data_IF_638506502059
#
_entry.id   IF_638506502059
#
_cell.length_a   1.000
_cell.length_b   1.000
_cell.length_c   1.000
_cell.angle_alpha   90.00
_cell.angle_beta   90.00
_cell.angle_gamma   90.00
#
_symmetry.space_group_name_H-M   'P 1'
#
loop_
_entity.id
_entity.type
_entity.pdbx_description
1 polymer ?
#
# COMPACT_ATOMS: atom_id res chain seq x y z
N UNK A 1 -44.15 0.46 21.80
CA UNK A 1 -44.15 2.34 21.39
C UNK A 1 -42.57 2.90 21.11
N UNK A 2 -42.20 3.03 19.85
CA UNK A 2 -41.21 3.58 19.54
C UNK A 2 -40.88 4.68 19.25
N UNK A 3 -40.46 5.30 19.92
CA UNK A 3 -39.27 6.60 20.18
C UNK A 3 -38.94 7.03 18.63
N UNK A 4 -39.22 7.80 17.46
CA UNK A 4 -38.05 7.95 16.67
C UNK A 4 -37.58 9.16 16.84
N UNK A 5 -36.31 9.02 17.02
CA UNK A 5 -35.55 10.44 17.76
C UNK A 5 -35.46 11.36 16.21
N UNK A 6 -35.63 12.30 15.88
CA UNK A 6 -36.24 13.19 14.93
C UNK A 6 -34.60 13.70 14.93
N UNK A 7 -33.52 13.73 14.61
CA UNK A 7 -32.02 14.41 14.45
C UNK A 7 -32.29 15.85 13.60
N UNK A 8 -33.13 16.76 14.95
CA UNK A 8 -32.87 18.48 14.49
C UNK A 8 -31.66 18.96 14.09
N UNK A 9 -31.02 18.87 12.96
CA UNK A 9 -29.89 19.37 12.06
C UNK A 9 -30.62 21.18 12.78
N UNK A 10 -29.98 22.39 13.34
CA UNK A 10 -30.65 23.54 13.67
C UNK A 10 -29.24 23.62 12.43
N UNK A 11 -29.46 24.73 11.46
CA UNK A 11 -28.42 25.72 10.80
C UNK A 11 -27.76 26.20 11.78
N UNK A 12 -26.41 26.22 12.27
CA UNK A 12 -25.56 26.73 13.19
C UNK A 12 -25.56 27.93 12.07
N UNK A 13 -25.53 29.45 11.88
CA UNK A 13 -25.28 30.79 11.53
C UNK A 13 -23.81 30.77 11.79
N UNK A 14 -23.63 30.18 10.52
CA UNK A 14 -21.73 30.25 10.39
C UNK A 14 -21.56 32.03 10.14
N UNK A 15 -20.80 32.50 10.99
CA UNK A 15 -20.30 34.00 11.16
C UNK A 15 -19.00 33.85 9.86
N UNK A 16 -19.15 34.28 9.12
CA UNK A 16 -18.48 34.59 8.43
C UNK A 16 -17.16 34.64 8.64
N UNK A 17 -15.86 34.06 9.04
CA UNK A 17 -14.36 34.62 9.26
C UNK A 17 -14.39 35.94 8.27
N UNK A 18 -14.18 37.04 8.75
CA UNK A 18 -13.41 38.71 8.07
C UNK A 18 -12.58 38.06 6.95
N UNK A 19 -12.50 38.76 5.57
CA UNK A 19 -11.60 38.52 4.91
C UNK A 19 -10.49 38.26 5.13
N UNK A 20 -9.66 37.60 5.24
CA UNK A 20 -8.18 37.12 5.80
C UNK A 20 -7.26 37.83 4.88
N UNK A 21 -7.55 38.11 3.40
CA UNK A 21 -6.48 38.78 2.44
C UNK A 21 -6.69 40.00 2.31
N UNK A 22 -7.82 40.70 2.82
CA UNK A 22 -7.29 42.20 2.77
C UNK A 22 -6.78 42.65 4.96
N UNK A 23 -6.61 41.83 5.57
CA UNK A 23 -6.13 41.89 6.72
C UNK A 23 -4.91 42.48 6.96
N UNK A 24 -4.83 43.30 8.22
CA UNK A 24 -3.04 43.45 8.62
C UNK A 24 -2.33 42.50 8.88
N UNK A 25 -2.80 41.25 9.14
CA UNK A 25 -2.41 39.68 9.68
C UNK A 25 -1.90 39.37 8.35
N UNK A 26 -2.52 39.19 7.13
CA UNK A 26 -1.81 38.95 6.05
C UNK A 26 -0.97 39.78 5.07
N UNK A 27 -1.01 40.89 5.10
CA UNK A 27 -0.14 42.30 5.18
C UNK A 27 1.43 41.73 5.67
N UNK A 28 1.26 41.66 7.10
CA UNK A 28 2.77 41.29 7.92
C UNK A 28 3.19 39.81 7.56
N UNK A 29 2.16 38.82 6.63
CA UNK A 29 3.05 37.51 6.66
C UNK A 29 3.62 37.83 5.13
N UNK A 30 2.97 38.63 4.23
CA UNK A 30 3.63 38.83 2.72
C UNK A 30 5.06 39.90 3.12
N UNK A 31 4.88 40.81 3.72
CA UNK A 31 6.54 41.34 4.91
C UNK A 31 7.54 40.59 4.82
N UNK A 32 7.10 39.24 5.95
CA UNK A 32 7.99 38.47 6.20
C UNK A 32 8.73 37.53 4.94
N UNK A 33 8.24 37.45 3.96
CA UNK A 33 8.58 36.70 2.70
C UNK A 33 7.72 34.96 2.72
N UNK A 34 6.17 35.53 3.69
CA UNK A 34 5.42 33.97 3.56
C UNK A 34 4.20 34.30 2.38
N UNK A 35 4.14 33.25 1.57
CA UNK A 35 2.98 33.40 0.50
C UNK A 35 2.05 32.55 1.38
N UNK A 36 0.70 32.81 0.87
CA UNK A 36 -0.23 31.59 1.03
C UNK A 36 -0.35 30.68 0.48
N UNK A 37 -0.66 29.50 0.26
CA UNK A 37 -0.30 28.20 -0.43
C UNK A 37 -1.72 27.63 -0.43
N UNK A 38 -2.43 27.56 0.66
CA UNK A 38 -4.10 27.16 0.61
C UNK A 38 -4.44 27.89 1.93
N UNK A 39 -6.05 28.16 2.10
CA UNK A 39 -6.74 28.45 2.89
C UNK A 39 -8.10 27.82 3.12
N UNK A 40 -8.00 27.77 4.23
CA UNK A 40 -9.08 27.15 4.49
C UNK A 40 -9.95 27.72 5.74
N UNK A 41 -11.55 27.32 6.01
CA UNK A 41 -12.25 28.53 7.50
C UNK A 41 -13.25 27.11 8.05
N UNK A 42 -12.30 27.04 9.59
CA UNK A 42 -12.63 25.79 10.23
C UNK A 42 -12.62 25.94 11.34
N UNK A 43 -13.83 25.15 12.46
CA UNK A 43 -14.00 25.33 13.43
C UNK A 43 -13.14 23.36 14.23
N UNK A 44 -11.84 24.09 14.24
CA UNK A 44 -10.71 23.36 14.94
C UNK A 44 -10.56 22.95 16.35
N UNK A 45 -11.04 23.99 17.45
CA UNK A 45 -10.89 23.68 18.33
C UNK A 45 -12.40 23.02 19.10
N UNK A 46 -13.30 23.22 18.04
CA UNK A 46 -14.98 22.68 18.60
C UNK A 46 -15.87 23.68 19.17
N UNK A 47 -15.10 25.13 19.27
CA UNK A 47 -15.99 26.20 19.50
C UNK A 47 -17.23 26.85 19.16
N UNK A 48 -17.18 26.64 17.89
CA UNK A 48 -18.20 26.60 17.46
C UNK A 48 -18.26 28.19 16.70
N UNK A 49 -16.82 28.43 16.30
CA UNK A 49 -16.28 29.93 15.55
C UNK A 49 -15.35 29.22 14.35
N UNK A 50 -15.23 29.89 13.63
CA UNK A 50 -14.25 29.65 12.43
C UNK A 50 -13.03 29.97 13.12
N UNK A 51 -11.86 29.40 12.98
CA UNK A 51 -10.44 29.89 12.66
C UNK A 51 -10.03 29.63 10.84
N UNK A 52 -8.90 30.75 10.82
CA UNK A 52 -8.43 30.41 9.42
C UNK A 52 -7.27 29.92 9.18
N UNK A 53 -6.96 28.56 8.55
CA UNK A 53 -5.86 27.38 8.55
C UNK A 53 -5.43 27.72 7.31
N UNK A 54 -3.79 28.34 7.07
CA UNK A 54 -3.11 28.01 6.48
C UNK A 54 -2.11 27.13 5.89
N UNK A 55 -2.33 27.10 4.90
CA UNK A 55 -1.02 26.42 4.11
C UNK A 55 0.07 27.83 3.49
N UNK A 56 1.08 27.40 4.00
CA UNK A 56 2.30 28.90 4.01
C UNK A 56 3.44 28.34 3.30
N UNK A 57 4.04 29.09 2.47
CA UNK A 57 5.35 28.44 1.76
C UNK A 57 6.36 30.02 2.16
N UNK A 58 7.63 29.33 2.21
CA UNK A 58 8.99 30.04 2.50
C UNK A 58 9.67 29.55 2.29
N UNK A 59 11.37 30.55 2.00
CA UNK A 59 12.29 29.84 1.36
C UNK A 59 12.82 28.94 2.27
N UNK A 60 12.19 28.05 3.64
CA UNK A 60 12.72 27.19 4.51
C UNK A 60 11.95 26.26 4.24
N UNK A 61 10.67 25.97 3.24
CA UNK A 61 9.93 25.33 3.05
C UNK A 61 8.60 26.01 3.63
N UNK A 62 7.55 24.74 3.84
CA UNK A 62 6.29 24.75 4.60
C UNK A 62 5.61 24.35 5.32
N UNK A 63 4.75 24.97 6.26
CA UNK A 63 4.47 25.29 6.87
C UNK A 63 2.57 25.52 7.30
N UNK A 64 2.34 24.69 8.29
CA UNK A 64 0.30 25.17 8.89
C UNK A 64 0.78 26.57 9.73
N UNK A 65 -0.53 27.49 9.91
CA UNK A 65 -0.83 28.61 10.39
C UNK A 65 -2.24 28.54 10.81
N UNK A 66 -2.90 28.70 11.94
CA UNK A 66 -3.93 28.89 12.70
C UNK A 66 -3.92 30.45 13.13
N UNK A 67 -5.40 31.12 12.50
CA UNK A 67 -5.92 32.20 13.11
C UNK A 67 -7.11 32.43 13.49
N UNK A 68 -7.27 32.84 14.43
CA UNK A 68 -8.33 33.42 15.22
C UNK A 68 -8.89 34.25 14.97
N UNK A 69 -10.48 34.79 14.32
CA UNK A 69 -11.30 36.28 14.47
C UNK A 69 -10.95 36.66 15.75
N UNK A 70 -10.75 38.05 16.10
CA UNK A 70 -10.85 38.83 17.09
C UNK A 70 -11.46 40.06 16.63
N UNK A 71 -11.92 41.17 17.44
CA UNK A 71 -12.70 42.17 17.31
C UNK A 71 -11.82 43.27 16.42
N UNK A 72 -10.54 43.11 16.58
CA UNK A 72 -9.85 44.02 16.02
C UNK A 72 -9.38 43.08 14.44
N UNK A 73 -9.47 42.24 14.36
CA UNK A 73 -8.88 41.32 12.80
C UNK A 73 -8.63 40.09 12.96
N UNK A 74 -7.48 40.01 12.99
CA UNK A 74 -6.72 38.08 13.14
C UNK A 74 -5.80 38.11 14.30
N UNK A 75 -6.07 36.88 14.93
CA UNK A 75 -4.68 36.52 15.69
C UNK A 75 -4.03 35.35 15.26
N UNK A 76 -2.92 35.21 15.78
CA UNK A 76 -2.23 34.25 15.10
C UNK A 76 -2.36 32.68 16.69
N UNK A 77 -3.38 31.94 16.46
CA UNK A 77 -3.13 30.99 17.66
C UNK A 77 -1.75 30.28 17.85
N UNK A 78 -1.69 29.88 16.38
CA UNK A 78 -0.03 28.74 16.27
C UNK A 78 0.54 28.65 15.00
N UNK A 79 1.58 28.35 14.99
CA UNK A 79 2.54 28.18 13.35
C UNK A 79 3.10 27.19 14.02
N UNK A 80 3.22 26.11 12.64
CA UNK A 80 4.08 24.83 12.58
C UNK A 80 5.35 24.93 12.58
N UNK A 81 6.09 24.46 12.85
CA UNK A 81 7.57 24.60 12.01
C UNK A 81 7.70 24.22 10.30
N UNK A 82 8.37 25.42 9.84
CA UNK A 82 8.66 24.80 8.47
C UNK A 82 8.88 23.37 8.16
N UNK A 83 9.12 22.89 7.29
CA UNK A 83 9.41 21.15 6.55
C UNK A 83 9.92 21.37 5.04
N UNK A 84 11.63 21.52 5.24
CA UNK A 84 11.77 21.56 3.55
C UNK A 84 10.95 20.61 2.89
N UNK A 85 10.26 21.13 2.00
CA UNK A 85 9.19 20.77 0.91
C UNK A 85 8.65 21.90 -0.06
N UNK A 86 8.75 21.10 -1.37
CA UNK A 86 8.32 21.78 -2.18
C UNK A 86 6.91 21.87 -2.77
N UNK A 87 6.57 21.02 -2.58
CA UNK A 87 4.84 20.89 -2.78
C UNK A 87 4.08 20.64 -1.43
N UNK A 88 2.64 21.22 -1.57
CA UNK A 88 1.59 20.62 -0.66
C UNK A 88 0.69 19.70 -1.13
N UNK A 89 0.62 18.56 -1.12
CA UNK A 89 -0.11 17.50 -1.17
C UNK A 89 -1.46 17.24 -0.56
N UNK A 90 -1.32 17.46 0.55
CA UNK A 90 -2.63 17.34 1.32
C UNK A 90 -3.22 18.81 2.55
N UNK A 91 -4.32 19.93 2.48
CA UNK A 91 -4.43 20.54 3.44
C UNK A 91 -5.86 19.91 3.73
N UNK A 92 -6.44 19.07 4.44
CA UNK A 92 -7.62 18.77 4.96
C UNK A 92 -8.09 19.15 6.32
N UNK A 93 -9.01 18.74 6.49
CA UNK A 93 -9.72 18.47 7.94
C UNK A 93 -10.09 17.35 8.12
N UNK A 94 -10.41 17.00 9.25
CA UNK A 94 -10.02 15.49 9.61
C UNK A 94 -11.15 15.00 10.99
N UNK A 95 -11.88 13.74 10.94
CA UNK A 95 -12.44 13.79 12.31
C UNK A 95 -11.83 12.79 13.12
N UNK A 96 -11.18 12.52 14.29
CA UNK A 96 -10.36 11.47 14.93
C UNK A 96 -11.25 11.17 15.99
N UNK A 97 -12.26 10.26 16.01
CA UNK A 97 -13.37 10.37 17.63
C UNK A 97 -13.97 11.90 17.33
N UNK A 98 -14.05 12.38 18.39
CA UNK A 98 -14.61 13.61 18.60
C UNK A 98 -13.80 15.04 18.60
N UNK A 99 -12.88 14.49 17.97
CA UNK A 99 -11.86 15.52 17.83
C UNK A 99 -11.61 15.72 15.83
N UNK A 100 -11.24 17.14 16.63
CA UNK A 100 -10.97 18.30 14.31
C UNK A 100 -9.26 17.97 14.72
N UNK A 101 -8.81 17.26 13.78
CA UNK A 101 -7.80 17.70 13.02
C UNK A 101 -7.71 18.23 12.00
N UNK A 102 -6.43 18.63 11.75
CA UNK A 102 -5.65 19.49 10.33
C UNK A 102 -4.67 18.05 10.34
N UNK A 103 -5.04 17.78 8.65
CA UNK A 103 -4.19 16.63 7.96
C UNK A 103 -3.30 17.34 6.71
N UNK A 104 -2.02 17.95 7.48
CA UNK A 104 -1.02 18.38 6.61
C UNK A 104 0.03 17.43 5.94
N UNK A 105 0.25 17.53 4.72
CA UNK A 105 1.00 16.86 4.19
C UNK A 105 1.69 17.65 2.83
N UNK A 106 3.53 17.05 3.25
CA UNK A 106 3.61 17.57 1.69
C UNK A 106 4.77 16.41 1.58
N UNK A 107 5.20 16.98 -0.16
CA UNK A 107 6.24 16.32 -0.53
C UNK A 107 7.18 16.82 -1.12
N UNK A 108 9.07 16.44 -1.21
CA UNK A 108 9.99 16.89 -2.23
C UNK A 108 9.74 16.53 -3.36
N UNK A 109 10.09 17.48 -4.53
CA UNK A 109 9.85 17.03 -5.99
C UNK A 109 11.45 16.57 -6.20
N UNK A 110 11.24 15.41 -6.00
CA UNK A 110 12.91 14.10 -6.23
C UNK A 110 12.36 13.67 -7.64
N UNK A 111 13.28 13.62 -8.56
CA UNK A 111 13.21 12.50 -9.85
C UNK A 111 13.48 11.57 -9.36
N UNK A 112 13.81 11.29 -8.57
CA UNK A 112 13.95 9.68 -7.62
C UNK A 112 12.65 8.85 -7.44
N UNK A 113 12.30 9.22 -6.57
CA UNK A 113 10.92 9.43 -5.07
C UNK A 113 10.46 10.57 -4.40
N UNK A 114 9.74 10.24 -4.52
CA UNK A 114 9.15 11.38 -3.63
C UNK A 114 8.55 11.15 -2.07
N UNK A 115 9.16 11.54 -1.13
CA UNK A 115 9.37 11.43 0.50
C UNK A 115 8.11 12.11 0.88
N UNK A 116 7.30 12.39 1.11
CA UNK A 116 6.20 12.38 1.42
C UNK A 116 6.11 12.44 3.09
N UNK A 117 6.30 13.80 4.08
CA UNK A 117 5.93 13.71 5.24
C UNK A 117 4.17 14.18 6.01
N UNK A 118 3.51 13.80 6.49
CA UNK A 118 2.34 13.83 6.68
C UNK A 118 2.27 14.18 8.41
N UNK A 119 1.67 14.97 8.69
CA UNK A 119 1.42 15.41 10.01
C UNK A 119 0.27 15.47 10.19
N UNK A 120 -0.34 15.29 11.70
CA UNK A 120 -1.80 15.39 11.68
C UNK A 120 -1.39 16.22 13.30
N UNK A 121 -2.60 17.81 13.21
CA UNK A 121 -2.42 18.55 14.08
C UNK A 121 -3.68 18.60 14.50
N UNK A 122 -3.64 19.13 16.11
CA UNK A 122 -5.30 19.28 16.35
C UNK A 122 -4.86 20.90 17.54
N UNK A 123 -5.60 21.20 17.21
CA UNK A 123 -5.79 22.69 18.08
C UNK A 123 -6.06 22.89 19.72
N UNK A 124 -5.83 23.04 21.03
CA UNK A 124 -6.54 22.31 22.15
C UNK A 124 -5.35 23.75 23.01
N UNK A 125 -6.57 24.09 23.55
CA UNK A 125 -6.21 25.53 24.24
C UNK A 125 -5.32 26.69 24.07
N UNK A 126 -5.76 26.91 22.55
CA UNK A 126 -5.34 27.64 21.61
C UNK A 126 -3.54 27.47 21.22
N UNK A 127 -3.11 26.33 21.10
CA UNK A 127 -1.47 25.77 20.43
C UNK A 127 -2.38 24.73 19.56
N UNK A 128 -1.06 24.71 18.26
CA UNK A 128 -1.10 23.99 17.56
C UNK A 128 -0.47 22.24 18.23
N UNK A 129 -1.09 20.92 18.69
CA UNK A 129 -0.25 20.02 18.72
C UNK A 129 -0.50 19.02 17.41
N UNK A 130 1.02 18.39 17.64
CA UNK A 130 1.35 17.43 16.84
C UNK A 130 1.12 16.45 17.66
N UNK A 131 0.27 15.74 16.46
CA UNK A 131 0.04 14.38 17.58
C UNK A 131 0.22 13.24 16.59
N UNK A 132 0.37 13.43 15.08
CA UNK A 132 1.45 12.40 14.55
C UNK A 132 2.57 13.64 13.59
N UNK A 133 3.48 12.48 13.00
CA UNK A 133 4.33 13.54 12.36
C UNK A 133 5.70 12.19 11.67
N UNK A 134 4.91 12.01 10.48
CA UNK A 134 5.80 10.64 10.24
C UNK A 134 5.89 10.80 8.46
N UNK A 135 7.06 10.22 7.89
CA UNK A 135 7.04 10.26 6.66
C UNK A 135 7.27 8.56 5.78
N UNK A 136 6.95 9.11 4.99
CA UNK A 136 6.56 8.16 3.75
C UNK A 136 6.91 8.06 2.54
N UNK A 137 7.47 7.01 1.88
CA UNK A 137 7.45 7.52 0.53
C UNK A 137 6.67 6.79 -0.73
N UNK A 138 6.64 7.93 -1.64
CA UNK A 138 5.40 7.09 -2.82
C UNK A 138 6.03 7.26 -3.73
N UNK A 139 6.29 5.56 -4.19
CA UNK A 139 7.32 5.17 -5.29
C UNK A 139 6.30 5.65 -6.68
N UNK A 140 6.64 6.74 -7.44
CA UNK A 140 6.17 7.06 -8.59
C UNK A 140 6.30 5.99 -9.49
N UNK A 141 4.88 6.13 -10.58
CA UNK A 141 5.19 5.28 -12.47
C UNK A 141 6.76 5.88 -12.37
N UNK A 142 7.66 4.95 -13.07
CA UNK A 142 9.14 5.27 -13.77
C UNK A 142 9.09 6.26 -14.62
N UNK A 143 7.99 6.07 -15.54
CA UNK A 143 7.57 7.32 -16.62
C UNK A 143 7.85 8.96 -15.84
N UNK A 144 6.98 8.92 -15.01
CA UNK A 144 7.49 10.31 -14.34
C UNK A 144 8.64 10.70 -13.72
N UNK A 145 9.83 9.57 -13.42
CA UNK A 145 11.08 9.38 -13.08
C UNK A 145 12.14 9.53 -14.34
N UNK A 146 11.82 9.58 -15.63
CA UNK A 146 12.12 9.60 -16.61
C UNK A 146 13.05 7.96 -16.66
N UNK A 147 12.53 7.38 -16.38
CA UNK A 147 13.24 5.90 -16.38
C UNK A 147 11.59 5.22 -17.34
N UNK A 148 13.07 3.72 -18.00
CA UNK A 148 11.72 2.80 -19.27
C UNK A 148 10.97 2.29 -17.83
N UNK A 149 9.72 2.18 -18.05
CA UNK A 149 8.44 1.97 -17.30
C UNK A 149 8.94 0.16 -17.12
N UNK A 150 8.96 0.03 -15.75
CA UNK A 150 8.46 -1.40 -15.47
C UNK A 150 7.23 -2.16 -15.51
N UNK A 151 7.28 -2.93 -15.71
CA UNK A 151 5.71 -4.18 -16.21
C UNK A 151 5.28 -4.15 -15.08
N UNK A 152 4.06 -4.02 -14.42
CA UNK A 152 4.50 -4.33 -12.92
C UNK A 152 3.11 -5.02 -12.60
N UNK A 153 2.71 -6.30 -12.43
CA UNK A 153 1.97 -7.28 -12.49
C UNK A 153 1.54 -6.45 -10.38
N UNK A 154 0.01 -6.59 -10.17
CA UNK A 154 -0.28 -6.65 -8.74
C UNK A 154 -1.39 -7.25 -8.86
N UNK A 155 -0.95 -7.85 -7.89
CA UNK A 155 -2.25 -9.13 -7.20
C UNK A 155 -2.90 -8.44 -5.83
N UNK A 156 -4.01 -7.91 -6.36
CA UNK A 156 -4.85 -7.51 -5.33
C UNK A 156 -5.65 -5.82 -5.13
N UNK A 157 -6.26 -5.74 -4.46
CA UNK A 157 -6.94 -3.94 -4.34
C UNK A 157 -6.20 -3.21 -3.60
N UNK A 158 -5.15 -3.48 -2.96
CA UNK A 158 -4.31 -2.69 -1.70
C UNK A 158 -3.83 -1.91 -2.86
N UNK A 159 -4.02 -0.50 -2.08
CA UNK A 159 -3.14 0.56 -2.88
C UNK A 159 -2.60 1.38 -1.38
N UNK A 160 -1.17 1.96 -1.94
CA UNK A 160 -0.85 3.16 -1.25
C UNK A 160 -1.49 4.33 -0.35
N UNK A 161 -1.20 4.91 0.12
CA UNK A 161 -2.01 6.11 1.24
C UNK A 161 -2.60 5.36 2.51
N UNK A 162 -2.57 6.53 3.02
CA UNK A 162 -3.31 6.14 4.56
C UNK A 162 -4.89 6.34 4.64
N UNK A 163 -5.15 5.15 5.81
CA UNK A 163 -6.72 4.99 5.71
C UNK A 163 -6.68 4.90 7.02
N UNK A 164 -8.05 5.21 7.59
CA UNK A 164 -8.72 5.49 8.74
C UNK A 164 -9.23 4.38 9.36
N UNK A 165 -9.02 3.87 10.30
CA UNK A 165 -9.26 2.69 10.92
C UNK A 165 -10.56 2.62 11.65
N UNK A 166 -10.59 1.20 12.22
CA UNK A 166 -11.66 1.12 13.33
C UNK A 166 -10.88 2.30 14.76
N UNK A 167 -12.11 2.67 15.77
CA UNK A 167 -11.90 3.54 16.54
C UNK A 167 -11.87 2.16 17.70
N UNK A 168 -10.23 2.83 18.29
CA UNK A 168 -10.15 2.05 19.86
C UNK A 168 -9.93 3.11 20.77
N UNK A 169 -10.25 3.18 21.86
CA UNK A 169 -10.93 4.26 22.95
C UNK A 169 -10.59 5.53 22.27
N UNK A 170 -11.85 5.58 21.59
CA UNK A 170 -12.36 7.04 21.26
C UNK A 170 -11.64 7.68 19.83
N UNK A 171 -10.46 6.80 19.43
CA UNK A 171 -9.76 7.45 18.42
C UNK A 171 -9.32 6.20 17.25
N UNK A 172 -9.64 6.49 16.04
CA UNK A 172 -9.69 5.61 15.13
C UNK A 172 -7.91 5.32 15.26
N UNK A 173 -7.59 3.87 14.79
CA UNK A 173 -6.25 3.77 14.12
C UNK A 173 -6.17 3.93 13.15
N UNK A 174 -4.89 4.81 12.84
CA UNK A 174 -4.46 5.01 11.56
C UNK A 174 -3.73 4.01 11.05
N UNK A 175 -3.52 4.21 9.88
CA UNK A 175 -3.12 2.72 8.75
C UNK A 175 -2.49 3.77 7.46
N UNK A 176 -1.00 3.24 7.75
CA UNK A 176 -0.72 3.37 6.48
C UNK A 176 0.53 2.36 5.56
N UNK A 177 -0.15 2.07 4.27
CA UNK A 177 0.47 1.85 3.52
C UNK A 177 1.13 2.36 2.21
N UNK A 178 2.70 2.21 1.95
CA UNK A 178 3.86 2.69 1.32
C UNK A 178 4.90 2.52 0.45
N UNK A 179 5.15 0.73 0.58
CA UNK A 179 6.21 0.83 -0.08
C UNK A 179 5.41 -0.87 -0.65
N UNK A 180 5.61 -0.93 -2.11
CA UNK A 180 5.19 -2.26 -2.38
C UNK A 180 6.15 -3.46 -2.07
N UNK A 181 6.71 -4.87 -1.98
CA UNK A 181 7.02 -6.09 -2.26
C UNK A 181 7.09 -6.35 -3.63
N UNK A 182 8.55 -6.25 -4.56
CA UNK A 182 8.61 -6.95 -5.56
C UNK A 182 9.46 -7.86 -5.87
N UNK A 183 9.03 -8.39 -6.27
CA UNK A 183 9.75 -9.66 -7.19
C UNK A 183 10.34 -9.87 -8.46
N UNK A 184 11.49 -9.71 -8.70
CA UNK A 184 11.60 -9.65 -9.82
C UNK A 184 11.29 -11.04 -11.04
N UNK A 185 10.78 -11.41 -12.00
CA UNK A 185 10.14 -12.35 -12.76
C UNK A 185 10.69 -12.07 -14.22
N UNK A 186 11.58 -12.94 -14.76
CA UNK A 186 12.30 -13.49 -16.21
C UNK A 186 11.18 -14.12 -16.69
N UNK A 187 11.20 -13.33 -17.88
CA UNK A 187 9.35 -14.27 -18.68
C UNK A 187 10.10 -14.34 -20.45
N UNK A 188 9.40 -15.58 -20.65
CA UNK A 188 10.24 -15.75 -21.84
C UNK A 188 9.83 -14.70 -22.95
N UNK A 189 9.65 -13.68 -23.18
CA UNK A 189 9.99 -12.86 -23.81
C UNK A 189 10.62 -11.39 -23.72
N UNK A 190 11.63 -11.94 -22.85
CA UNK A 190 13.09 -10.86 -22.65
C UNK A 190 12.42 -9.78 -21.90
N UNK A 191 11.42 -9.35 -21.83
CA UNK A 191 11.19 -8.15 -21.07
C UNK A 191 10.48 -8.85 -19.63
N UNK A 192 11.42 -7.83 -18.91
CA UNK A 192 11.09 -7.96 -17.42
C UNK A 192 9.92 -7.79 -16.57
N UNK A 193 9.25 -8.75 -15.82
CA UNK A 193 8.12 -8.27 -15.13
C UNK A 193 8.55 -8.23 -14.14
N UNK A 194 7.75 -7.29 -13.29
CA UNK A 194 7.77 -7.58 -11.64
C UNK A 194 6.53 -7.71 -11.04
N UNK A 195 6.57 -8.68 -9.73
CA UNK A 195 5.05 -9.03 -9.57
C UNK A 195 5.27 -8.14 -7.96
N UNK A 196 4.35 -7.29 -7.94
CA UNK A 196 3.60 -7.06 -6.14
C UNK A 196 3.38 -8.28 -5.50
N UNK A 197 3.97 -8.59 -4.46
CA UNK A 197 3.57 -9.45 -3.41
C UNK A 197 3.19 -8.84 -2.29
N UNK A 198 2.86 -7.73 -2.04
CA UNK A 198 2.49 -7.30 -1.07
C UNK A 198 2.55 -5.88 -0.56
N UNK A 199 2.45 -5.08 0.25
CA UNK A 199 2.72 -3.54 0.91
C UNK A 199 2.84 -3.61 2.10
N UNK A 200 4.13 -2.71 2.20
CA UNK A 200 4.69 -1.94 3.98
C UNK A 200 3.26 -2.43 4.33
N UNK A 201 2.97 -2.09 5.21
CA UNK A 201 1.90 -1.96 6.37
C UNK A 201 2.05 -1.64 7.84
N UNK A 202 1.63 -0.45 8.23
CA UNK A 202 2.18 0.59 9.57
C UNK A 202 1.13 0.92 10.35
N UNK A 203 0.47 -0.18 11.46
CA UNK A 203 -0.53 0.79 12.22
C UNK A 203 0.51 1.57 13.17
N UNK A 204 -0.89 2.87 13.38
CA UNK A 204 -0.72 3.61 14.41
C UNK A 204 -1.92 3.94 15.60
N UNK A 205 -1.62 3.41 16.22
CA UNK A 205 -3.15 4.01 17.81
C UNK A 205 -2.41 5.32 18.45
N UNK A 206 -3.58 6.15 18.67
CA UNK A 206 -3.17 6.91 20.18
C UNK A 206 -3.34 6.32 21.10
N UNK A 207 -1.97 6.82 22.32
CA UNK A 207 -1.92 6.82 23.05
C UNK A 207 -1.08 8.33 23.47
N UNK A 208 -1.15 8.68 24.79
CA UNK A 208 -0.27 9.66 25.86
C UNK A 208 -0.08 10.67 24.85
N UNK A 209 -1.56 11.30 24.14
CA UNK A 209 -1.54 12.37 23.00
C UNK A 209 -1.09 12.59 22.12
N UNK A 210 -0.78 11.77 21.23
CA UNK A 210 -0.02 11.15 19.80
C UNK A 210 -0.31 9.71 19.76
N UNK A 211 -0.39 9.40 18.31
CA UNK A 211 -0.24 8.30 17.23
C UNK A 211 1.33 8.00 17.91
N UNK A 212 1.23 6.07 17.85
CA UNK A 212 2.40 5.61 18.04
C UNK A 212 2.55 4.59 17.09
N UNK A 213 3.18 3.75 16.46
CA UNK A 213 3.64 2.88 15.60
C UNK A 213 3.47 1.51 16.83
N UNK A 214 2.14 0.62 16.36
CA UNK A 214 1.76 -0.58 17.30
C UNK A 214 2.74 -1.40 16.61
N UNK A 215 2.75 -1.81 14.94
CA UNK A 215 3.18 -2.68 14.61
C UNK A 215 3.43 -2.04 12.96
N UNK A 216 4.04 -2.71 12.33
CA UNK A 216 4.88 -2.52 10.91
C UNK A 216 5.12 -4.11 10.21
N UNK A 217 5.11 -4.54 8.97
CA UNK A 217 5.11 -5.81 8.54
C UNK A 217 4.85 -5.24 7.06
N UNK A 218 4.26 -6.06 6.60
CA UNK A 218 3.92 -6.32 5.07
C UNK A 218 2.15 -6.83 4.83
N UNK A 219 1.25 -6.18 4.10
CA UNK A 219 -0.02 -6.73 3.76
C UNK A 219 -0.02 -7.30 2.44
N UNK A 220 -1.09 -8.19 2.32
CA UNK A 220 -1.35 -8.21 0.69
C UNK A 220 -0.62 -9.38 0.14
N UNK A 221 0.02 -10.11 1.19
CA UNK A 221 0.69 -11.61 0.87
C UNK A 221 -0.60 -12.74 0.28
N UNK A 222 -0.15 -12.98 -0.51
CA UNK A 222 -0.81 -13.66 -1.68
C UNK A 222 -1.71 -15.10 -0.54
N UNK A 223 -2.98 -15.03 -0.42
CA UNK A 223 -3.24 -16.14 0.76
C UNK A 223 -2.90 -17.65 0.01
N UNK A 224 -2.21 -18.68 0.93
CA UNK A 224 -1.91 -19.88 0.36
C UNK A 224 -3.59 -20.25 -0.02
N UNK A 225 -4.20 -20.54 -0.89
CA UNK A 225 -5.21 -21.84 -0.76
C UNK A 225 -5.35 -22.82 -0.13
N UNK A 226 -6.56 -23.05 0.67
CA UNK A 226 -6.61 -24.62 1.44
C UNK A 226 -6.67 -25.88 0.32
N UNK A 227 -5.56 -26.64 0.06
CA UNK A 227 -5.69 -27.91 -1.18
C UNK A 227 -5.97 -29.11 0.02
N UNK A 228 -6.96 -29.92 -0.51
CA UNK A 228 -6.18 -31.41 -0.12
C UNK A 228 -5.50 -32.30 -0.41
N UNK A 229 -4.87 -32.93 0.04
CA UNK A 229 -3.53 -34.06 -0.72
C UNK A 229 -4.71 -35.24 -1.04
N UNK A 230 -4.62 -35.35 -2.46
CA UNK A 230 -5.37 -36.59 -2.38
C UNK A 230 -4.38 -37.90 -3.18
N UNK A 231 -4.80 -38.99 -3.48
CA UNK A 231 -3.77 -40.08 -3.89
C UNK A 231 -3.72 -39.68 -5.45
N UNK A 232 -2.69 -39.84 -6.42
CA UNK A 232 -2.71 -40.39 -7.80
C UNK A 232 -1.30 -40.70 -8.36
N UNK A 233 -1.47 -41.86 -9.19
CA UNK A 233 -0.30 -41.98 -9.40
C UNK A 233 0.77 -42.53 -8.29
N UNK A 234 1.87 -43.25 -8.72
CA UNK A 234 2.85 -43.51 -7.65
C UNK A 234 3.94 -42.39 -7.10
N UNK A 235 4.02 -41.84 -8.10
CA UNK A 235 5.30 -40.21 -8.29
C UNK A 235 4.44 -38.85 -8.20
N UNK A 236 3.60 -38.50 -8.66
CA UNK A 236 2.97 -37.70 -8.45
C UNK A 236 2.30 -37.14 -7.53
N UNK A 237 2.64 -35.47 -7.51
CA UNK A 237 1.75 -34.87 -6.22
C UNK A 237 0.14 -34.12 -6.55
N UNK A 238 -0.87 -34.40 -6.13
CA UNK A 238 -1.98 -34.15 -6.58
C UNK A 238 -2.50 -33.42 -5.17
N UNK A 239 -3.35 -32.17 -5.30
CA UNK A 239 -4.08 -31.38 -4.21
C UNK A 239 -5.43 -31.39 -5.25
N UNK A 240 -6.24 -31.47 -4.73
CA UNK A 240 -7.63 -30.89 -4.42
C UNK A 240 -8.03 -29.73 -3.85
N UNK A 241 -8.80 -28.62 -5.06
CA UNK A 241 -9.39 -27.42 -4.41
C UNK A 241 -10.76 -27.86 -3.46
N UNK A 242 -11.25 -27.97 -2.18
CA UNK A 242 -13.06 -27.87 -1.27
C UNK A 242 -13.86 -27.19 -2.91
N UNK A 243 -12.94 -26.07 -3.83
CA UNK A 243 -14.47 -25.80 -4.66
C UNK A 243 -13.28 -24.95 -5.92
N UNK A 244 -13.99 -24.52 -7.02
CA UNK A 244 -13.63 -23.89 -7.96
C UNK A 244 -12.92 -22.82 -7.68
N UNK A 245 -11.56 -22.46 -7.56
CA UNK A 245 -10.78 -21.91 -7.27
C UNK A 245 -10.20 -21.11 -8.23
N UNK A 246 -10.34 -19.50 -8.69
CA UNK A 246 -8.98 -19.10 -9.16
C UNK A 246 -7.88 -18.87 -9.31
N UNK A 247 -7.03 -19.93 -9.88
CA UNK A 247 -5.65 -19.57 -9.52
C UNK A 247 -4.90 -18.57 -9.91
N UNK A 248 -3.95 -18.08 -9.15
CA UNK A 248 -3.58 -16.57 -9.74
C UNK A 248 -2.22 -16.74 -9.80
N UNK A 249 -0.97 -17.27 -8.69
CA UNK A 249 0.20 -17.44 -8.49
C UNK A 249 0.27 -18.95 -8.07
N UNK A 250 1.31 -20.34 -8.72
CA UNK A 250 1.46 -21.47 -8.14
C UNK A 250 3.02 -21.16 -7.65
N UNK A 251 3.70 -21.53 -6.50
CA UNK A 251 4.62 -21.58 -6.02
C UNK A 251 5.24 -23.12 -5.84
N UNK A 252 6.16 -23.32 -6.21
CA UNK A 252 6.52 -24.53 -6.07
C UNK A 252 7.99 -24.83 -5.47
N UNK A 253 8.32 -25.14 -4.41
CA UNK A 253 9.71 -25.02 -3.83
C UNK A 253 10.38 -26.87 -4.10
N UNK A 254 11.54 -26.59 -4.68
CA UNK A 254 12.30 -27.58 -5.13
C UNK A 254 13.42 -27.79 -4.35
N UNK A 255 14.16 -28.92 -4.24
CA UNK A 255 15.59 -28.94 -3.53
C UNK A 255 16.24 -29.29 -4.79
N UNK A 256 17.83 -28.75 -4.81
CA UNK A 256 19.12 -29.19 -5.55
C UNK A 256 19.33 -30.49 -4.99
N UNK A 257 19.66 -31.27 -5.69
CA UNK A 257 20.83 -32.80 -5.68
C UNK A 257 21.96 -32.70 -6.19
N UNK A 258 22.86 -31.48 -5.35
CA UNK A 258 24.42 -32.06 -5.70
C UNK A 258 24.11 -30.78 -7.60
N UNK A 259 26.23 -30.37 -7.30
CA UNK A 259 26.19 -29.94 -8.38
C UNK A 259 26.01 -30.27 -9.85
N UNK A 260 25.07 -30.08 -10.71
CA UNK A 260 24.63 -29.96 -12.20
C UNK A 260 23.81 -31.25 -12.11
N UNK A 261 22.58 -30.96 -11.27
CA UNK A 261 21.76 -32.05 -11.71
C UNK A 261 20.47 -31.27 -11.02
N UNK A 262 19.16 -30.17 -11.64
CA UNK A 262 18.60 -29.67 -11.04
C UNK A 262 17.46 -30.25 -11.12
N UNK A 263 17.27 -30.71 -9.73
CA UNK A 263 15.67 -31.22 -9.45
C UNK A 263 14.07 -31.01 -10.30
N UNK A 264 14.36 -29.53 -11.16
CA UNK A 264 13.50 -28.94 -11.48
C UNK A 264 12.98 -29.36 -12.89
N UNK A 265 14.11 -30.10 -13.96
CA UNK A 265 14.20 -30.67 -14.84
C UNK A 265 13.49 -31.23 -14.92
N UNK A 266 12.16 -31.56 -15.43
CA UNK A 266 11.36 -32.41 -15.94
C UNK A 266 9.93 -32.67 -14.62
N UNK A 267 9.30 -31.50 -14.30
CA UNK A 267 7.51 -31.44 -14.35
C UNK A 267 6.94 -31.37 -14.90
N UNK A 268 5.96 -32.43 -15.06
CA UNK A 268 4.31 -32.24 -16.03
C UNK A 268 3.71 -31.15 -14.54
N UNK A 269 3.43 -30.07 -14.62
CA UNK A 269 1.92 -29.41 -13.64
C UNK A 269 1.03 -29.89 -14.61
N UNK A 270 -0.14 -30.66 -13.90
CA UNK A 270 -1.35 -30.42 -14.83
C UNK A 270 -2.06 -29.50 -13.93
N UNK A 271 -2.85 -28.98 -14.47
CA UNK A 271 -3.86 -27.69 -13.94
C UNK A 271 -5.51 -27.92 -14.48
N UNK A 272 -5.89 -28.83 -13.94
CA UNK A 272 -7.21 -29.83 -14.38
C UNK A 272 -7.17 -30.32 -15.80
N UNK A 273 -7.38 -29.83 -17.44
CA UNK A 273 -6.90 -30.17 -18.58
C UNK A 273 -5.94 -29.59 -19.15
N UNK A 274 -5.32 -29.14 -18.76
CA UNK A 274 -4.07 -27.88 -18.88
C UNK A 274 -2.74 -28.82 -18.44
N UNK A 275 -1.99 -29.11 -19.29
CA UNK A 275 -0.69 -29.33 -19.32
C UNK A 275 0.47 -28.26 -19.16
N UNK A 276 1.12 -27.75 -18.21
CA UNK A 276 2.54 -26.78 -18.50
C UNK A 276 3.81 -27.78 -18.06
N UNK A 277 4.79 -27.38 -18.73
CA UNK A 277 5.54 -28.43 -18.81
C UNK A 277 6.96 -27.76 -17.88
N UNK A 278 7.31 -27.53 -16.84
CA UNK A 278 8.48 -27.08 -16.30
C UNK A 278 9.80 -27.56 -17.00
N UNK A 279 10.78 -26.68 -17.91
CA UNK A 279 12.06 -26.95 -18.33
C UNK A 279 12.88 -26.90 -17.44
N UNK A 280 14.36 -26.89 -18.07
CA UNK A 280 15.95 -26.74 -17.70
C UNK A 280 16.24 -25.55 -16.97
N UNK A 281 15.58 -24.85 -17.51
CA UNK A 281 15.54 -23.23 -17.16
C UNK A 281 14.77 -22.66 -16.03
N UNK A 282 14.49 -23.83 -15.38
CA UNK A 282 13.51 -23.50 -14.66
C UNK A 282 12.15 -22.82 -15.44
N UNK A 283 12.03 -22.14 -16.46
CA UNK A 283 10.53 -21.77 -17.44
C UNK A 283 9.57 -22.50 -17.13
N UNK A 284 8.40 -22.27 -17.71
CA UNK A 284 7.11 -23.10 -17.41
C UNK A 284 6.67 -22.69 -18.53
N UNK A 285 6.42 -23.53 -19.62
CA UNK A 285 5.89 -23.60 -20.78
C UNK A 285 4.10 -24.20 -20.49
N UNK A 286 3.17 -23.77 -21.56
CA UNK A 286 1.73 -23.73 -21.52
C UNK A 286 0.98 -22.68 -22.28
N UNK A 287 -0.56 -23.16 -22.14
CA UNK A 287 -1.48 -22.22 -22.64
C UNK A 287 -1.09 -21.20 -22.31
N UNK A 288 -1.35 -20.04 -23.12
CA UNK A 288 -1.61 -18.74 -23.12
C UNK A 288 -2.13 -17.81 -22.19
N UNK A 289 -2.66 -18.68 -20.87
CA UNK A 289 -3.04 -18.38 -19.90
C UNK A 289 -1.86 -17.71 -18.81
N UNK A 290 -0.68 -18.87 -19.14
CA UNK A 290 0.52 -18.41 -18.21
C UNK A 290 1.69 -17.40 -18.98
N UNK A 291 1.54 -16.22 -18.29
CA UNK A 291 2.06 -14.75 -18.63
C UNK A 291 3.23 -14.68 -17.81
N UNK A 292 3.58 -15.29 -16.90
CA UNK A 292 5.00 -15.01 -16.43
C UNK A 292 5.65 -16.31 -15.47
N UNK A 293 6.74 -16.57 -15.23
CA UNK A 293 7.55 -17.54 -14.75
C UNK A 293 8.37 -16.91 -14.33
N UNK A 294 8.89 -17.54 -13.16
CA UNK A 294 10.37 -16.78 -12.49
C UNK A 294 10.85 -17.81 -11.60
N UNK A 295 12.61 -17.97 -11.49
CA UNK A 295 12.79 -19.17 -10.44
C UNK A 295 13.90 -17.78 -9.40
N UNK A 296 13.69 -17.85 -8.12
CA UNK A 296 14.85 -17.68 -7.01
C UNK A 296 15.43 -18.56 -6.18
N UNK A 297 16.24 -18.72 -6.09
CA UNK A 297 17.27 -19.26 -5.17
C UNK A 297 17.06 -18.42 -3.77
N UNK A 298 17.04 -19.37 -2.83
CA UNK A 298 16.68 -18.41 -0.83
C UNK A 298 18.24 -18.80 -0.71
N UNK A 299 18.87 -17.08 -0.91
CA UNK A 299 20.29 -16.87 0.05
C UNK A 299 20.32 -17.83 0.76
N UNK A 300 19.23 -17.56 2.15
CA UNK A 300 19.29 -18.49 3.28
C UNK A 300 19.37 -19.66 3.61
N UNK A 301 18.83 -20.41 2.02
CA UNK A 301 18.52 -21.66 2.02
C UNK A 301 19.19 -22.17 0.48
N UNK A 302 20.55 -22.21 0.71
CA UNK A 302 21.14 -23.03 -0.60
C UNK A 302 20.77 -24.05 -0.95
N UNK A 303 20.60 -24.27 -2.45
CA UNK A 303 19.58 -25.74 -2.88
C UNK A 303 18.29 -25.64 -2.56
N UNK A 304 17.62 -24.62 -2.59
CA UNK A 304 16.47 -24.76 -2.62
C UNK A 304 16.28 -23.02 -3.72
N UNK A 305 15.38 -24.07 -4.65
CA UNK A 305 14.77 -23.21 -5.54
C UNK A 305 12.95 -23.13 -5.37
N UNK A 306 13.04 -21.61 -5.21
CA UNK A 306 11.19 -20.98 -5.53
C UNK A 306 11.11 -21.25 -7.38
N UNK A 307 9.86 -21.74 -7.67
CA UNK A 307 9.73 -21.49 -9.12
C UNK A 307 8.07 -20.97 -8.85
N UNK A 308 7.76 -19.68 -9.77
CA UNK A 308 6.32 -19.00 -9.57
C UNK A 308 6.02 -19.22 -11.03
N UNK A 309 4.67 -19.92 -11.21
CA UNK A 309 3.82 -19.07 -12.40
C UNK A 309 2.73 -18.06 -12.07
N UNK A 310 2.67 -17.76 -13.11
CA UNK A 310 1.61 -16.65 -12.99
C UNK A 310 0.36 -16.35 -13.84
N UNK A 311 -0.51 -16.49 -13.76
CA UNK A 311 -2.10 -17.17 -14.51
C UNK A 311 -2.72 -15.47 -14.94
N UNK A 312 -3.21 -14.93 -16.22
CA UNK A 312 -3.84 -13.81 -16.46
C UNK A 312 -4.73 -14.34 -17.72
N UNK A 313 -5.94 -14.44 -17.98
CA UNK A 313 -6.74 -14.16 -16.40
C UNK A 313 -6.75 -15.43 -15.57
N UNK A 314 -7.16 -15.25 -14.77
CA UNK A 314 -7.31 -16.45 -13.42
C UNK A 314 -7.67 -17.53 -13.97
N UNK A 315 -7.02 -18.51 -13.64
CA UNK A 315 -7.48 -20.06 -14.32
C UNK A 315 -8.21 -20.45 -12.88
N UNK A 316 -9.47 -21.01 -13.37
CA UNK A 316 -10.59 -21.66 -12.49
C UNK A 316 -9.74 -23.42 -12.53
N UNK A 317 -9.55 -24.05 -11.76
CA UNK A 317 -9.00 -25.64 -11.06
C UNK A 317 -10.01 -26.15 -10.14
N UNK A 318 -9.58 -26.96 -10.10
CA UNK A 318 -10.03 -28.15 -8.87
C UNK A 318 -9.55 -29.01 -8.64
N UNK A 319 -8.51 -30.05 -9.88
CA UNK A 319 -7.31 -30.82 -9.70
C UNK A 319 -6.03 -30.23 -9.94
N UNK A 320 -5.03 -30.14 -9.34
CA UNK A 320 -4.01 -29.99 -9.78
C UNK A 320 -2.83 -31.34 -9.69
N UNK A 321 -2.02 -31.82 -10.53
CA UNK A 321 -1.15 -32.72 -10.62
C UNK A 321 -0.11 -32.83 -10.90
N UNK A 322 1.03 -32.80 -10.13
CA UNK A 322 2.56 -32.27 -10.92
C UNK A 322 3.00 -33.68 -10.60
N UNK A 323 3.70 -33.84 -11.58
CA UNK A 323 3.88 -35.55 -12.03
C UNK A 323 5.42 -35.35 -12.57
N UNK A 324 6.23 -35.89 -12.30
CA UNK A 324 7.92 -35.89 -12.49
C UNK A 324 7.39 -36.89 -14.44
N UNK A 325 8.47 -36.13 -14.75
CA UNK A 325 9.16 -36.82 -16.38
C UNK A 325 9.50 -37.44 -16.53
N UNK A 326 9.40 -38.92 -17.08
CA UNK A 326 10.01 -40.27 -17.00
C UNK A 326 11.19 -39.95 -17.80
N UNK A 327 12.18 -40.74 -17.11
CA UNK A 327 13.77 -40.75 -17.44
C UNK A 327 14.52 -39.82 -16.66
N UNK A 328 14.31 -38.69 -16.34
CA UNK A 328 14.91 -38.00 -15.02
C UNK A 328 15.02 -39.08 -13.63
N UNK A 329 15.34 -38.90 -13.00
CA UNK A 329 16.40 -39.36 -11.31
C UNK A 329 15.20 -38.43 -10.45
N UNK A 330 14.20 -38.92 -10.77
CA UNK A 330 12.51 -38.31 -10.17
C UNK A 330 12.69 -39.00 -8.73
N UNK A 331 13.43 -39.07 -7.86
CA UNK A 331 13.43 -39.08 -6.41
C UNK A 331 11.96 -38.38 -5.73
N UNK A 332 11.47 -38.85 -5.69
CA UNK A 332 10.61 -38.02 -3.90
C UNK A 332 11.12 -37.06 -3.15
N UNK A 333 12.75 -37.10 -3.82
CA UNK A 333 12.92 -36.04 -2.27
C UNK A 333 13.24 -34.64 -2.90
N UNK A 334 13.38 -34.20 -4.18
CA UNK A 334 13.70 -33.44 -5.01
C UNK A 334 11.92 -32.30 -4.47
N UNK A 335 10.87 -32.48 -4.68
CA UNK A 335 10.24 -31.83 -4.33
C UNK A 335 9.56 -32.03 -2.93
N UNK A 336 9.60 -30.03 -1.98
CA UNK A 336 9.42 -30.16 -0.95
C UNK A 336 8.32 -29.63 -0.73
N UNK A 337 7.68 -29.00 -1.50
CA UNK A 337 6.56 -27.74 -1.32
C UNK A 337 5.81 -27.69 -2.56
N UNK A 338 4.52 -27.54 -2.56
CA UNK A 338 3.33 -26.57 -3.47
C UNK A 338 2.71 -25.51 -2.34
N UNK A 339 2.61 -24.09 -2.62
CA UNK A 339 1.75 -23.33 -2.52
C UNK A 339 1.37 -22.76 -3.53
N UNK A 340 -0.16 -22.91 -3.75
CA UNK A 340 -1.36 -22.07 -4.51
C UNK A 340 -1.26 -20.95 -3.92
N UNK A 341 -1.91 -19.64 -4.54
CA UNK A 341 -2.31 -18.81 -4.20
C UNK A 341 -3.54 -18.15 -5.22
N UNK A 342 -4.68 -17.84 -4.62
CA UNK A 342 -6.04 -17.71 -5.31
C UNK A 342 -6.00 -16.02 -4.83
N UNK A 343 -7.51 -15.52 -5.73
CA UNK A 343 -8.05 -14.35 -5.48
C UNK A 343 -8.63 -13.94 -4.36
N UNK A 344 -7.89 -13.40 -3.45
CA UNK A 344 -8.10 -12.42 -2.26
C UNK A 344 -8.96 -10.33 -3.43
N UNK A 345 -9.01 -10.53 -4.64
CA UNK A 345 -9.50 -9.98 -5.72
C UNK A 345 -8.49 -8.80 -6.20
N UNK A 346 -9.13 -8.89 -7.44
CA UNK A 346 -8.59 -8.19 -8.63
C UNK A 346 -7.06 -8.03 -8.81
N UNK A 347 -6.60 -8.87 -10.37
CA UNK A 347 -5.46 -8.25 -10.63
C UNK A 347 -5.42 -7.15 -11.55
N UNK A 348 -4.67 -6.41 -11.61
CA UNK A 348 -4.66 -5.30 -12.46
C UNK A 348 -2.81 -5.09 -13.14
N UNK A 349 -2.57 -5.65 -14.41
CA UNK A 349 -1.32 -5.53 -15.38
C UNK A 349 -1.52 -3.69 -15.45
N UNK A 350 -0.40 -3.29 -14.64
CA UNK A 350 -0.49 -1.62 -15.61
C UNK A 350 1.05 -1.56 -16.11
N UNK A 351 1.43 -1.35 -17.00
CA UNK A 351 2.34 -0.65 -17.87
C UNK A 351 2.58 0.27 -17.58
N UNK A 352 3.27 0.81 -16.23
CA UNK A 352 3.47 2.18 -15.27
C UNK A 352 4.88 3.17 -16.37
#
# INVERSE_FOLDING_TARGET
MRISLALVFLPLAVASAGDFFGSDAYRGLRRSGISVVAEHSWDIDGDGKLEIVLAERHKEGLAVSVWRTAETGFILAGRTRRTPADELVRLEQVLLGSHVAIWFETALQNPDEDDHRTRLLVVQAGRILKILDEQYRVVHPESEAGRTARRILRLGPDTPGWQIGTTTDGWPDLLLRDEPKLLHLSGRHKKALWLSVGMRKRLYRFSENAYRLVSSGFSGFLQPVRVRRIECGKESLCAEAAEDTALRLLSIEVSEENEGTTCADGFELRVDKSSYRIGNDLSIKGPDDLIATGSFADTKRPGKIQVLAVFNPARKWRRLELTPLTGVNSSSQCFRSARLFADGHHAVMEER
#
